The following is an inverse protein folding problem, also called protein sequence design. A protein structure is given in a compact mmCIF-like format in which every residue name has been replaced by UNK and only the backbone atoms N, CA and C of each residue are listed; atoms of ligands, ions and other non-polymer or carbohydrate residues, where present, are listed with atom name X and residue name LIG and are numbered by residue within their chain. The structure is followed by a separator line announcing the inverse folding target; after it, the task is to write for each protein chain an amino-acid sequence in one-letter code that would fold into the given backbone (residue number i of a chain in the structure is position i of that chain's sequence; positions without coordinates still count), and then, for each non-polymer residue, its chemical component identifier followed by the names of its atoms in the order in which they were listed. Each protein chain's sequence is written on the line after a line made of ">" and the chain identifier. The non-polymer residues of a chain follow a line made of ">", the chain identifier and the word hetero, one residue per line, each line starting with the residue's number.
data_IF_508136523262
#
_entry.id   IF_508136523262
#
_cell.length_a   1.000
_cell.length_b   1.000
_cell.length_c   1.000
_cell.angle_alpha   90.00
_cell.angle_beta   90.00
_cell.angle_gamma   90.00
#
_symmetry.space_group_name_H-M   'P 1'
#
loop_
_entity.id
_entity.type
_entity.pdbx_description
1 polymer ?
#
# COMPACT_ATOMS: atom_id res chain seq x y z
N UNK A 1 28.37 -0.59 -16.59
CA UNK A 1 27.68 -1.77 -16.67
C UNK A 1 26.06 -1.40 -16.88
N UNK A 2 25.58 -1.44 -18.16
CA UNK A 2 24.11 -1.08 -18.47
C UNK A 2 23.17 -2.21 -18.39
N UNK A 3 23.33 -3.29 -18.01
CA UNK A 3 22.43 -4.23 -18.54
C UNK A 3 21.23 -4.63 -16.93
N UNK A 4 20.33 -5.01 -17.25
CA UNK A 4 19.32 -5.23 -16.59
C UNK A 4 19.95 -6.47 -15.81
N UNK A 5 19.45 -7.02 -14.69
CA UNK A 5 20.12 -8.47 -14.24
C UNK A 5 18.56 -8.81 -13.70
N UNK A 6 18.71 -10.43 -14.45
CA UNK A 6 18.00 -11.37 -13.88
C UNK A 6 18.33 -12.44 -13.16
N UNK A 7 17.89 -12.61 -11.95
CA UNK A 7 18.10 -13.96 -11.17
C UNK A 7 17.16 -14.82 -10.91
N UNK A 8 17.12 -15.80 -11.50
CA UNK A 8 15.81 -16.93 -11.67
C UNK A 8 16.33 -17.97 -11.09
N UNK A 9 15.49 -18.85 -10.31
CA UNK A 9 15.64 -20.28 -10.51
C UNK A 9 14.16 -21.44 -11.14
N UNK A 10 15.00 -22.22 -11.60
CA UNK A 10 13.91 -23.45 -11.98
C UNK A 10 13.75 -24.13 -10.76
N UNK A 11 12.47 -25.30 -11.38
CA UNK A 11 12.16 -26.31 -10.90
C UNK A 11 13.04 -27.79 -11.35
N UNK A 12 13.58 -28.26 -10.37
CA UNK A 12 13.93 -29.93 -10.46
C UNK A 12 13.08 -30.79 -9.90
N UNK A 13 12.77 -31.58 -10.36
CA UNK A 13 12.34 -32.90 -9.84
C UNK A 13 13.27 -33.94 -9.99
N UNK A 14 14.53 -34.08 -9.25
CA UNK A 14 15.76 -34.52 -9.38
C UNK A 14 16.65 -33.53 -9.66
N UNK A 15 17.77 -32.71 -8.80
CA UNK A 15 18.44 -33.55 -8.95
C UNK A 15 19.52 -32.66 -7.14
N UNK A 16 18.31 -32.94 -6.15
CA UNK A 16 18.40 -31.97 -4.71
C UNK A 16 19.02 -30.18 -5.23
N UNK A 17 18.96 -29.93 -3.80
CA UNK A 17 18.97 -28.70 -3.61
C UNK A 17 17.99 -27.19 -4.22
N UNK A 18 16.81 -27.70 -3.49
CA UNK A 18 15.80 -26.19 -3.44
C UNK A 18 14.61 -26.47 -3.69
N UNK A 19 13.24 -25.66 -3.41
CA UNK A 19 12.35 -25.36 -3.58
C UNK A 19 12.23 -24.51 -4.60
N UNK A 20 12.88 -24.00 -5.36
CA UNK A 20 13.13 -22.72 -6.56
C UNK A 20 12.76 -21.63 -5.67
N UNK A 21 12.38 -21.50 -4.74
CA UNK A 21 12.51 -20.29 -4.09
C UNK A 21 13.68 -18.92 -4.02
N UNK A 22 13.56 -17.46 -4.29
CA UNK A 22 14.32 -16.79 -3.98
C UNK A 22 14.45 -16.34 -2.58
N UNK A 23 15.61 -16.07 -1.73
CA UNK A 23 15.47 -15.69 -0.44
C UNK A 23 16.72 -14.68 -0.76
N UNK A 24 16.05 -13.11 -0.21
CA UNK A 24 17.38 -11.97 -0.01
C UNK A 24 17.66 -12.18 1.52
N UNK A 25 18.79 -12.51 1.43
CA UNK A 25 19.36 -12.33 3.06
C UNK A 25 20.53 -11.63 3.87
N UNK A 26 20.78 -10.81 2.81
CA UNK A 26 21.83 -9.69 2.44
C UNK A 26 21.16 -8.25 1.70
N UNK A 27 21.89 -7.13 2.46
CA UNK A 27 21.37 -5.84 1.45
C UNK A 27 21.98 -6.09 0.28
N UNK A 28 21.03 -5.32 -0.50
CA UNK A 28 21.53 -5.50 -1.99
C UNK A 28 21.39 -4.02 -2.14
N UNK A 29 22.26 -2.99 -2.98
CA UNK A 29 21.95 -1.36 -3.76
C UNK A 29 22.24 -1.77 -4.74
N UNK A 30 21.36 -0.79 -5.64
CA UNK A 30 21.78 -0.26 -7.01
C UNK A 30 21.46 0.62 -7.50
N UNK A 31 21.52 1.32 -8.53
CA UNK A 31 21.28 2.77 -8.83
C UNK A 31 20.83 3.20 -10.08
N UNK A 32 20.46 1.87 -10.87
CA UNK A 32 20.85 2.17 -12.60
C UNK A 32 19.62 0.49 -12.74
N UNK A 33 19.22 0.57 -13.83
CA UNK A 33 18.58 -0.56 -14.78
C UNK A 33 17.76 -1.15 -13.25
N UNK A 34 16.96 -2.31 -14.01
CA UNK A 34 15.77 -3.70 -13.42
C UNK A 34 16.57 -4.57 -12.76
N UNK A 35 16.35 -4.42 -11.71
CA UNK A 35 17.05 -6.02 -10.96
C UNK A 35 15.22 -7.16 -10.95
N UNK A 36 15.62 -7.85 -11.69
CA UNK A 36 14.41 -9.18 -11.51
C UNK A 36 14.63 -10.50 -11.16
N UNK A 37 13.79 -10.57 -9.99
CA UNK A 37 13.94 -12.01 -9.33
C UNK A 37 12.53 -12.94 -9.51
N UNK A 38 12.70 -13.74 -10.22
CA UNK A 38 12.24 -14.31 -11.33
C UNK A 38 12.11 -16.30 -10.59
N UNK A 39 11.49 -15.82 -9.23
CA UNK A 39 11.24 -17.69 -8.43
C UNK A 39 9.99 -18.27 -9.44
N UNK A 40 10.72 -19.64 -9.41
CA UNK A 40 10.15 -21.10 -9.51
C UNK A 40 8.98 -20.83 -8.81
N UNK A 41 9.15 -20.38 -7.37
CA UNK A 41 7.70 -20.82 -6.50
C UNK A 41 7.65 -19.50 -5.60
N UNK A 42 8.52 -19.10 -4.74
CA UNK A 42 7.93 -18.01 -3.57
C UNK A 42 9.29 -16.77 -3.42
N UNK A 43 9.21 -15.81 -3.31
CA UNK A 43 10.11 -14.92 -3.20
C UNK A 43 9.94 -14.29 -1.82
N UNK A 44 11.17 -13.99 -1.02
CA UNK A 44 10.95 -13.50 0.74
C UNK A 44 12.62 -12.76 0.47
N UNK A 45 11.75 -11.37 0.86
CA UNK A 45 12.62 -10.36 0.69
C UNK A 45 12.98 -9.86 2.14
N UNK A 46 13.83 -10.39 2.71
CA UNK A 46 14.56 -10.48 4.38
C UNK A 46 15.47 -9.78 4.40
N UNK A 47 15.93 -8.80 3.54
CA UNK A 47 17.13 -7.86 3.70
C UNK A 47 16.49 -6.52 2.97
N UNK A 48 17.11 -5.58 3.38
CA UNK A 48 17.10 -4.18 2.79
C UNK A 48 17.40 -4.30 0.84
N UNK A 49 16.49 -4.10 -0.03
CA UNK A 49 17.03 -3.85 -0.99
C UNK A 49 16.79 -2.22 -1.44
N UNK A 50 18.18 -1.53 -2.23
CA UNK A 50 18.16 -0.32 -2.04
C UNK A 50 18.11 0.03 -3.79
N UNK A 51 17.30 0.14 -4.32
CA UNK A 51 17.06 0.79 -5.31
C UNK A 51 16.86 2.37 -6.10
N UNK A 52 17.73 3.86 -4.85
CA UNK A 52 16.67 5.19 -4.75
C UNK A 52 17.66 5.70 -5.82
N UNK A 53 18.82 4.82 -6.13
CA UNK A 53 19.66 5.72 -7.37
C UNK A 53 19.05 5.95 -8.55
N UNK A 54 17.86 5.33 -8.94
CA UNK A 54 17.64 4.99 -10.14
C UNK A 54 17.21 3.68 -10.80
N UNK A 55 17.08 2.59 -9.67
CA UNK A 55 16.97 1.42 -10.29
C UNK A 55 15.19 0.60 -10.39
N UNK A 56 15.35 -0.21 -10.87
CA UNK A 56 13.90 -0.80 -10.66
C UNK A 56 13.46 -2.28 -10.54
N UNK A 57 12.53 -2.52 -9.89
CA UNK A 57 12.75 -3.93 -9.55
C UNK A 57 11.18 -4.65 -10.34
N UNK A 58 11.34 -5.88 -10.18
CA UNK A 58 10.52 -6.70 -10.79
C UNK A 58 10.34 -7.87 -9.63
N UNK A 59 9.16 -8.82 -9.33
CA UNK A 59 9.13 -9.86 -8.92
C UNK A 59 8.12 -10.62 -9.24
N UNK A 60 9.02 -11.61 -9.91
CA UNK A 60 7.73 -12.50 -10.52
C UNK A 60 8.29 -14.50 -9.75
N UNK A 61 7.36 -14.42 -9.50
CA UNK A 61 7.12 -15.68 -8.81
C UNK A 61 5.70 -16.74 -8.76
N UNK A 62 5.95 -17.68 -8.09
CA UNK A 62 4.99 -18.45 -8.67
C UNK A 62 5.43 -19.48 -10.49
N UNK A 63 6.89 -18.88 -10.67
CA UNK A 63 6.54 -19.26 -12.56
C UNK A 63 7.37 -20.23 -12.72
N UNK A 64 7.24 -21.05 -11.79
CA UNK A 64 7.22 -22.71 -12.34
C UNK A 64 5.53 -23.29 -12.88
N UNK A 65 4.49 -22.24 -12.74
CA UNK A 65 3.03 -22.56 -13.27
C UNK A 65 2.90 -21.60 -14.38
N UNK A 66 1.84 -21.53 -14.73
CA UNK A 66 1.25 -20.89 -15.64
C UNK A 66 0.46 -19.56 -14.71
N UNK A 67 -0.38 -20.33 -13.75
CA UNK A 67 -1.37 -19.77 -12.72
C UNK A 67 -0.68 -19.30 -11.46
N UNK A 68 0.62 -20.19 -11.10
CA UNK A 68 1.77 -19.47 -10.15
C UNK A 68 1.45 -20.55 -9.01
N UNK A 69 0.26 -21.79 -9.01
CA UNK A 69 0.19 -22.91 -8.25
C UNK A 69 0.86 -23.71 -8.70
N UNK A 70 1.93 -24.04 -7.65
CA UNK A 70 2.82 -25.34 -8.01
C UNK A 70 2.91 -26.34 -6.61
N UNK A 71 2.69 -27.54 -7.47
CA UNK A 71 1.93 -28.78 -6.65
C UNK A 71 1.01 -28.87 -5.87
N UNK A 72 -0.24 -27.72 -6.27
CA UNK A 72 -1.49 -27.49 -5.35
C UNK A 72 -1.28 -26.59 -4.66
N UNK A 73 -0.49 -25.46 -4.00
CA UNK A 73 0.05 -24.64 -3.47
C UNK A 73 0.22 -23.00 -4.17
N UNK A 74 0.28 -22.45 -4.06
CA UNK A 74 -0.35 -20.96 -4.52
C UNK A 74 1.31 -20.46 -4.04
N UNK A 75 2.14 -19.98 -5.01
CA UNK A 75 2.84 -19.21 -4.53
C UNK A 75 3.15 -17.47 -4.06
N UNK A 76 3.96 -17.25 -3.46
CA UNK A 76 3.44 -15.83 -2.60
C UNK A 76 5.17 -14.97 -2.82
N UNK A 77 5.10 -13.55 -2.42
CA UNK A 77 6.01 -12.93 -2.22
C UNK A 77 5.56 -12.66 -1.06
N UNK A 78 6.83 -12.09 -0.29
CA UNK A 78 7.08 -11.92 1.58
C UNK A 78 8.19 -10.77 1.77
N UNK A 79 7.73 -9.57 1.83
CA UNK A 79 8.46 -8.10 2.24
C UNK A 79 8.92 -8.03 3.72
N UNK A 80 9.47 -8.68 4.52
CA UNK A 80 10.51 -8.29 5.90
C UNK A 80 11.39 -6.99 5.96
N UNK A 81 11.83 -6.76 4.98
CA UNK A 81 13.13 -5.41 5.18
C UNK A 81 12.29 -4.47 4.35
N UNK A 82 12.60 -3.44 4.28
CA UNK A 82 11.96 -2.02 3.24
C UNK A 82 12.87 -2.51 1.89
N UNK A 83 11.71 -2.31 1.05
CA UNK A 83 12.54 -1.81 -0.24
C UNK A 83 12.51 -0.31 -0.87
N UNK A 84 13.30 0.34 -1.26
CA UNK A 84 13.93 1.55 -1.62
C UNK A 84 13.98 1.59 -3.30
N UNK A 85 13.07 2.58 -3.38
CA UNK A 85 12.59 2.96 -5.20
C UNK A 85 12.34 4.30 -5.58
N UNK A 86 12.71 5.00 -6.66
CA UNK A 86 12.51 5.57 -7.19
C UNK A 86 10.69 6.42 -7.69
N UNK A 87 10.25 7.60 -7.65
CA UNK A 87 9.25 7.30 -7.83
C UNK A 87 8.72 7.22 -9.49
N UNK A 88 7.36 6.74 -9.77
CA UNK A 88 7.23 6.56 -11.27
C UNK A 88 6.96 4.97 -11.13
N UNK A 89 7.03 4.10 -12.66
CA UNK A 89 6.84 2.71 -12.73
C UNK A 89 7.89 1.86 -12.36
N UNK A 90 8.74 2.36 -10.94
CA UNK A 90 9.23 1.35 -11.28
C UNK A 90 9.53 0.18 -10.42
N UNK A 91 8.35 -0.32 -10.09
CA UNK A 91 7.65 -1.74 -9.44
C UNK A 91 7.17 -2.56 -10.26
N UNK A 92 7.03 -4.13 -10.44
CA UNK A 92 6.14 -4.70 -11.23
C UNK A 92 6.42 -6.07 -10.72
N UNK A 93 5.11 -6.75 -10.36
CA UNK A 93 4.54 -8.30 -10.00
C UNK A 93 4.18 -8.69 -11.14
N UNK A 94 4.42 -10.57 -10.63
CA UNK A 94 3.32 -11.35 -11.35
C UNK A 94 3.49 -12.70 -10.74
N UNK A 95 2.09 -13.04 -10.77
CA UNK A 95 1.76 -14.56 -10.48
C UNK A 95 2.09 -15.57 -11.26
N UNK A 96 2.92 -16.52 -11.46
CA UNK A 96 2.73 -17.53 -12.74
C UNK A 96 3.56 -16.66 -13.50
N UNK A 97 3.44 -17.83 -14.68
CA UNK A 97 4.35 -16.89 -15.90
C UNK A 97 3.17 -16.25 -17.21
N UNK A 98 1.60 -16.89 -16.66
CA UNK A 98 0.63 -15.98 -17.74
C UNK A 98 -0.40 -15.36 -17.25
N UNK A 99 -0.09 -15.14 -15.64
CA UNK A 99 -0.99 -14.15 -14.78
C UNK A 99 -0.67 -12.68 -14.91
N UNK A 100 -1.39 -11.96 -14.98
CA UNK A 100 -1.77 -10.65 -15.20
C UNK A 100 -0.10 -9.61 -14.65
N UNK A 101 0.60 -8.99 -15.30
CA UNK A 101 2.08 -8.15 -15.27
C UNK A 101 0.99 -7.06 -14.05
N UNK A 102 1.99 -6.54 -13.06
CA UNK A 102 1.24 -5.19 -12.20
C UNK A 102 1.96 -4.52 -12.35
N UNK A 103 2.21 -3.40 -12.68
CA UNK A 103 2.97 -2.22 -13.11
C UNK A 103 2.30 -1.33 -11.51
N UNK A 104 3.46 -1.01 -10.89
CA UNK A 104 2.67 -0.16 -9.85
C UNK A 104 3.55 1.16 -10.13
N UNK A 105 2.79 2.11 -9.88
CA UNK A 105 3.05 3.34 -9.47
C UNK A 105 3.80 3.62 -8.28
N UNK A 106 5.34 3.59 -7.79
CA UNK A 106 5.97 4.04 -6.94
C UNK A 106 5.66 5.81 -6.27
N UNK A 107 5.43 5.58 -5.11
CA UNK A 107 4.94 7.10 -4.42
C UNK A 107 6.32 7.01 -3.27
N UNK A 108 6.90 8.05 -3.61
CA UNK A 108 7.70 8.64 -2.64
C UNK A 108 7.32 9.98 -1.57
N UNK A 109 6.46 10.55 -2.23
CA UNK A 109 6.27 12.25 -1.36
C UNK A 109 5.16 11.92 -0.82
N UNK A 110 4.75 12.61 0.13
CA UNK A 110 3.46 12.70 1.05
C UNK A 110 2.29 13.96 -0.04
N UNK A 111 3.12 14.77 -0.96
CA UNK A 111 2.33 15.60 -1.59
C UNK A 111 1.82 16.75 -0.73
N UNK A 112 0.91 17.83 -1.35
CA UNK A 112 -0.02 18.85 -0.93
C UNK A 112 -1.30 18.53 -0.51
N UNK A 113 -2.04 19.44 0.31
CA UNK A 113 -3.43 19.18 0.54
C UNK A 113 -4.22 19.38 -0.43
N UNK A 114 -3.94 20.45 -1.64
CA UNK A 114 -4.51 20.63 -3.18
C UNK A 114 -4.49 18.77 -3.71
N UNK A 115 -3.61 18.35 -3.32
CA UNK A 115 -3.56 17.25 -4.38
C UNK A 115 -4.53 16.34 -4.18
N UNK A 116 -5.06 16.18 -2.80
CA UNK A 116 -6.42 15.84 -2.77
C UNK A 116 -7.86 15.47 -3.64
N UNK A 117 -7.60 16.87 -4.44
CA UNK A 117 -8.97 17.28 -5.80
C UNK A 117 -8.03 17.77 -6.97
N UNK A 118 -6.46 17.99 -6.94
CA UNK A 118 -6.20 17.79 -8.19
C UNK A 118 -4.97 17.22 -8.45
N UNK A 119 -5.65 16.19 -9.58
CA UNK A 119 -4.19 15.25 -9.74
C UNK A 119 -3.01 15.66 -10.33
N UNK A 120 -1.87 15.37 -8.90
CA UNK A 120 -0.30 15.83 -9.43
C UNK A 120 0.42 15.76 -10.74
N UNK A 121 1.19 15.88 -11.21
CA UNK A 121 2.05 15.04 -12.54
C UNK A 121 2.91 14.13 -11.82
N UNK A 122 3.84 14.29 -10.71
CA UNK A 122 3.99 12.86 -10.02
C UNK A 122 2.88 12.72 -9.06
N UNK A 123 2.39 11.46 -8.89
CA UNK A 123 1.75 11.18 -8.27
C UNK A 123 2.22 11.08 -6.75
N UNK A 124 1.42 11.92 -5.91
CA UNK A 124 1.69 11.55 -4.25
C UNK A 124 0.64 10.72 -3.29
N UNK A 125 1.12 10.71 -2.39
CA UNK A 125 0.12 10.24 -1.53
C UNK A 125 -1.19 10.81 -0.87
N UNK A 126 -1.07 12.19 -1.28
CA UNK A 126 -2.36 12.69 -0.82
C UNK A 126 -3.06 12.42 -2.19
N UNK A 127 -1.90 12.73 -3.48
CA UNK A 127 -2.51 13.03 -4.45
C UNK A 127 -3.61 11.69 -4.97
N UNK A 128 -4.01 9.99 -4.36
CA UNK A 128 -4.28 9.00 -4.19
C UNK A 128 -5.84 9.33 -3.97
N UNK A 129 -5.94 10.61 -3.33
CA UNK A 129 -7.29 11.00 -2.88
C UNK A 129 -8.18 11.34 -4.66
N UNK A 130 -7.68 12.03 -5.36
CA UNK A 130 -8.23 12.52 -6.61
C UNK A 130 -8.33 11.74 -7.68
N UNK A 131 -7.39 10.39 -7.94
CA UNK A 131 -7.56 9.64 -8.92
C UNK A 131 -8.85 8.56 -9.30
N UNK A 132 -9.97 8.76 -8.64
CA UNK A 132 -11.17 8.66 -8.65
C UNK A 132 -12.33 9.46 -8.55
N UNK A 133 -12.16 10.52 -8.78
CA UNK A 133 -12.84 11.65 -9.23
C UNK A 133 -13.94 12.11 -10.32
N UNK A 134 -14.89 11.45 -10.79
CA UNK A 134 -16.02 11.81 -11.64
C UNK A 134 -16.68 12.66 -11.07
N UNK A 135 -17.21 13.96 -11.29
CA UNK A 135 -18.09 15.25 -10.97
C UNK A 135 -19.60 14.15 -11.41
N UNK A 136 -19.21 13.66 -12.11
CA UNK A 136 -20.27 13.36 -12.53
C UNK A 136 -21.22 11.20 -12.44
N UNK A 137 -20.57 11.08 -11.59
CA UNK A 137 -20.76 9.96 -10.70
C UNK A 137 -21.06 10.02 -9.67
N UNK A 138 -22.66 8.96 -9.08
CA UNK A 138 -22.59 8.69 -7.72
C UNK A 138 -21.73 7.44 -7.19
N UNK A 139 -20.98 6.73 -7.93
CA UNK A 139 -20.17 5.92 -7.41
C UNK A 139 -18.51 5.89 -7.66
N UNK A 140 -17.84 6.52 -6.63
CA UNK A 140 -16.74 6.48 -6.90
C UNK A 140 -15.11 5.30 -6.94
N UNK A 141 -14.93 4.80 -7.84
CA UNK A 141 -13.55 4.00 -7.86
C UNK A 141 -12.25 4.28 -8.13
N UNK A 142 -11.44 3.86 -6.95
CA UNK A 142 -10.13 4.43 -6.98
C UNK A 142 -9.63 3.01 -7.09
N UNK A 143 -9.10 2.90 -8.54
CA UNK A 143 -7.83 1.99 -9.01
C UNK A 143 -6.64 1.71 -9.07
N UNK A 144 -5.84 0.85 -9.67
CA UNK A 144 -4.10 1.31 -9.70
C UNK A 144 -3.46 0.36 -9.13
N UNK A 145 -2.35 0.22 -9.26
CA UNK A 145 -1.06 -0.80 -8.16
C UNK A 145 -0.61 0.30 -8.08
N UNK A 146 -0.46 1.45 -6.86
CA UNK A 146 0.59 1.76 -6.43
C UNK A 146 1.35 1.24 -5.00
N UNK A 147 2.82 1.61 -5.02
CA UNK A 147 3.73 1.32 -3.87
C UNK A 147 4.76 2.67 -3.07
N UNK A 148 4.52 2.17 -2.08
CA UNK A 148 5.85 3.17 -0.93
C UNK A 148 7.13 2.80 -1.45
N UNK A 149 8.02 3.80 -1.97
CA UNK A 149 9.32 3.84 -2.71
C UNK A 149 10.30 4.04 -1.32
N UNK A 150 9.48 4.81 -0.47
CA UNK A 150 10.75 4.93 0.58
C UNK A 150 9.55 5.22 1.91
N UNK A 151 9.99 5.68 3.26
CA UNK A 151 8.97 6.01 4.25
C UNK A 151 8.54 7.68 3.83
N UNK A 152 7.12 7.55 4.45
CA UNK A 152 6.52 8.95 4.35
C UNK A 152 6.70 9.75 5.51
N UNK A 153 6.98 10.85 5.75
CA UNK A 153 6.71 11.72 6.87
C UNK A 153 5.63 12.64 6.44
N UNK A 154 4.69 12.80 7.17
CA UNK A 154 3.21 12.88 7.18
C UNK A 154 3.38 14.05 8.04
N UNK A 155 4.10 14.60 8.78
CA UNK A 155 3.86 15.42 10.13
C UNK A 155 3.03 16.82 9.56
N UNK A 156 3.31 17.10 8.18
CA UNK A 156 3.25 18.35 7.97
C UNK A 156 1.34 18.59 7.86
N UNK A 157 0.64 17.30 7.20
CA UNK A 157 -0.44 16.74 7.54
C UNK A 157 -1.70 17.56 8.51
N UNK A 158 -0.71 17.41 9.76
CA UNK A 158 -1.40 18.42 10.65
C UNK A 158 -2.00 19.64 11.20
N UNK A 159 -1.19 20.36 10.23
CA UNK A 159 -1.71 21.96 9.66
C UNK A 159 -2.52 21.78 8.12
N UNK A 160 -2.89 20.84 7.49
CA UNK A 160 -3.63 20.92 6.27
C UNK A 160 -5.13 20.87 6.91
N UNK A 161 -5.79 21.69 5.58
CA UNK A 161 -7.12 21.81 5.65
C UNK A 161 -7.74 22.67 6.70
N UNK A 162 -7.55 23.54 7.60
CA UNK A 162 -7.52 24.11 9.00
C UNK A 162 -7.13 23.40 10.17
N UNK A 163 -6.28 22.46 10.18
CA UNK A 163 -6.34 21.67 10.90
C UNK A 163 -7.52 20.40 11.14
N UNK A 164 -7.47 19.95 9.80
CA UNK A 164 -8.63 18.81 9.62
C UNK A 164 -7.34 17.25 9.26
N UNK A 165 -6.32 17.74 8.77
CA UNK A 165 -5.21 16.68 8.22
C UNK A 165 -5.50 16.23 6.94
N UNK A 166 -4.78 15.08 6.77
CA UNK A 166 -5.11 14.48 5.70
C UNK A 166 -6.27 14.22 5.04
N UNK A 167 -6.90 14.24 3.96
CA UNK A 167 -8.13 13.99 3.42
C UNK A 167 -7.89 12.00 2.78
N UNK A 168 -8.90 11.79 3.61
CA UNK A 168 -8.48 9.98 3.50
C UNK A 168 -8.25 9.62 1.58
N UNK A 169 -8.10 8.78 1.18
CA UNK A 169 -8.14 8.08 -0.01
C UNK A 169 -9.54 7.10 -0.36
N UNK A 170 -10.13 7.91 -1.30
CA UNK A 170 -11.32 7.12 -1.40
C UNK A 170 -12.19 7.76 -0.14
N UNK A 171 -12.20 8.63 0.30
CA UNK A 171 -12.75 9.45 0.98
C UNK A 171 -14.20 9.85 0.21
N UNK A 172 -15.46 9.98 1.03
CA UNK A 172 -16.59 10.78 0.20
C UNK A 172 -16.12 12.42 0.37
N UNK A 173 -15.42 12.96 -0.36
CA UNK A 173 -15.21 14.06 -0.73
C UNK A 173 -16.04 15.09 -1.15
N UNK A 174 -16.75 14.26 -2.52
CA UNK A 174 -17.87 15.14 -3.30
C UNK A 174 -19.24 15.38 -2.77
N UNK A 175 -19.89 16.34 -2.44
CA UNK A 175 -21.06 17.26 -2.84
C UNK A 175 -22.15 16.76 -0.49
N UNK A 176 -22.88 17.19 -0.31
CA UNK A 176 -23.80 17.05 0.66
C UNK A 176 -25.17 16.06 0.09
N UNK A 177 -24.96 15.38 -1.23
CA UNK A 177 -25.89 14.44 -0.94
C UNK A 177 -25.61 12.46 -0.19
N UNK A 178 -26.13 12.58 0.42
CA UNK A 178 -26.21 11.10 0.68
C UNK A 178 -25.69 9.93 0.19
N UNK A 179 -25.76 10.10 -1.44
CA UNK A 179 -25.86 8.87 -2.13
C UNK A 179 -24.60 8.34 -2.91
N UNK A 180 -23.25 9.29 -2.48
CA UNK A 180 -22.25 9.08 -3.15
C UNK A 180 -21.28 7.86 -2.51
N UNK A 181 -20.76 6.55 -3.16
CA UNK A 181 -20.48 5.41 -2.88
C UNK A 181 -19.02 5.63 -3.37
N UNK A 182 -18.21 5.90 -2.09
CA UNK A 182 -16.50 5.99 -2.47
C UNK A 182 -15.40 4.44 -2.45
N UNK A 183 -14.88 3.90 -2.96
CA UNK A 183 -14.13 3.15 -2.60
C UNK A 183 -12.64 2.50 -3.35
N UNK A 184 -12.09 2.01 -2.49
CA UNK A 184 -10.69 1.87 -3.21
C UNK A 184 -10.64 0.13 -3.79
N UNK A 185 -10.64 0.11 -4.83
CA UNK A 185 -10.36 -1.03 -5.20
C UNK A 185 -9.07 -1.81 -5.85
N UNK A 186 -8.22 -0.75 -5.85
CA UNK A 186 -6.96 -0.71 -6.23
C UNK A 186 -6.17 -1.72 -5.43
N UNK A 187 -4.26 -1.42 -5.44
CA UNK A 187 -3.63 -2.22 -4.53
C UNK A 187 -2.52 -1.11 -4.22
N UNK A 188 -2.35 -1.14 -2.77
CA UNK A 188 -0.92 -0.16 -2.25
C UNK A 188 -0.25 -1.34 -1.80
N UNK A 189 0.67 -1.45 -1.95
CA UNK A 189 2.11 -1.90 -1.95
C UNK A 189 3.09 -1.33 -0.66
N UNK A 190 3.20 -1.12 0.57
CA UNK A 190 4.57 -0.54 1.61
C UNK A 190 5.36 -1.20 1.30
N UNK A 191 5.89 -1.81 0.64
CA UNK A 191 6.95 -2.66 0.27
C UNK A 191 7.86 -2.04 1.62
N UNK A 192 7.97 -2.55 3.19
CA UNK A 192 8.24 -2.61 4.10
C UNK A 192 8.66 -0.83 4.91
N UNK A 193 8.27 -0.09 3.77
CA UNK A 193 8.24 1.33 4.23
C UNK A 193 7.17 2.03 5.17
N UNK A 194 7.09 2.93 5.94
CA UNK A 194 6.45 3.53 6.56
C UNK A 194 5.64 4.79 6.66
N UNK A 195 4.80 5.32 6.84
CA UNK A 195 3.75 6.28 6.62
C UNK A 195 4.09 6.98 8.52
N UNK A 196 4.27 7.84 8.63
CA UNK A 196 5.20 8.79 10.32
C UNK A 196 4.32 9.76 10.39
N UNK A 197 3.39 10.35 11.18
CA UNK A 197 2.96 11.28 11.84
C UNK A 197 1.52 11.68 11.22
N UNK A 198 1.49 10.75 10.61
CA UNK A 198 -0.11 11.10 9.66
C UNK A 198 -1.45 11.76 10.73
N UNK A 199 -1.93 13.05 10.60
CA UNK A 199 -2.94 13.82 11.15
C UNK A 199 -4.27 13.25 10.08
N UNK A 200 -5.26 12.66 10.87
CA UNK A 200 -6.54 12.87 10.41
C UNK A 200 -7.65 13.13 11.33
N UNK A 201 -7.93 14.27 10.90
CA UNK A 201 -8.85 15.31 12.21
C UNK A 201 -10.43 15.85 11.53
N UNK A 202 -11.21 14.77 10.89
CA UNK A 202 -12.43 15.57 10.32
C UNK A 202 -13.33 16.05 11.30
N UNK A 203 -12.91 17.71 11.98
CA UNK A 203 -14.13 18.24 12.46
C UNK A 203 -14.97 18.00 12.57
N UNK A 204 -16.30 18.10 13.90
CA UNK A 204 -17.35 17.48 12.68
C UNK A 204 -18.38 19.33 12.87
N UNK A 205 -17.92 20.28 12.70
CA UNK A 205 -18.15 21.97 12.54
C UNK A 205 -19.05 22.03 11.31
N UNK A 206 -19.43 20.88 10.55
CA UNK A 206 -20.01 21.17 9.48
C UNK A 206 -21.47 20.31 8.68
N UNK A 207 -22.77 20.60 9.33
CA UNK A 207 -23.86 20.03 9.18
C UNK A 207 -23.78 19.22 8.30
N UNK A 208 -22.96 19.40 6.96
CA UNK A 208 -23.25 17.76 6.01
C UNK A 208 -22.28 17.10 6.42
N UNK A 209 -21.56 16.77 7.38
CA UNK A 209 -20.11 15.69 7.84
C UNK A 209 -20.62 14.66 8.49
N UNK A 210 -21.61 13.96 8.51
CA UNK A 210 -22.23 12.82 9.89
C UNK A 210 -21.78 11.08 9.26
N UNK A 211 -21.10 11.15 8.24
CA UNK A 211 -20.50 9.84 7.85
C UNK A 211 -19.31 9.47 7.04
N UNK A 212 -18.06 10.48 8.19
CA UNK A 212 -16.74 10.40 7.10
C UNK A 212 -16.29 9.09 8.12
N UNK A 213 -15.28 8.08 7.29
CA UNK A 213 -14.52 6.97 7.19
C UNK A 213 -13.50 8.14 7.75
N UNK A 214 -12.77 7.60 9.06
CA UNK A 214 -11.49 7.76 9.41
C UNK A 214 -10.56 6.91 9.33
N UNK A 215 -9.46 7.72 8.83
CA UNK A 215 -8.42 6.25 8.40
C UNK A 215 -7.81 6.76 7.10
N UNK A 216 -6.12 6.34 6.45
CA UNK A 216 -5.51 6.36 5.55
C UNK A 216 -6.29 6.10 3.95
N UNK A 217 -7.72 5.36 3.98
CA UNK A 217 -9.04 5.20 3.25
C UNK A 217 -9.67 5.31 3.69
N UNK A 218 -10.90 5.56 3.11
CA UNK A 218 -12.14 6.37 3.32
C UNK A 218 -12.84 4.73 3.11
N UNK A 219 -13.21 3.96 2.46
CA UNK A 219 -13.35 2.69 2.23
C UNK A 219 -12.61 1.78 1.30
N UNK A 220 -12.40 0.16 1.61
CA UNK A 220 -11.99 -0.37 0.56
C UNK A 220 -13.06 -1.32 0.12
N UNK A 221 -12.83 -0.92 -1.15
CA UNK A 221 -14.08 -1.93 -2.14
C UNK A 221 -13.69 -3.51 -2.64
N UNK A 222 -14.36 -4.22 -2.81
CA UNK A 222 -14.25 -5.42 -3.46
C UNK A 222 -13.15 -5.50 -4.38
N UNK A 223 -12.09 -6.92 -4.37
CA UNK A 223 -10.49 -6.08 -5.10
C UNK A 223 -9.60 -5.59 -4.31
N UNK A 224 -9.96 -4.34 -3.27
CA UNK A 224 -8.92 -3.45 -2.94
C UNK A 224 -8.22 -4.11 -1.72
N UNK A 225 -6.81 -4.20 -1.67
CA UNK A 225 -5.63 -4.49 -1.01
C UNK A 225 -4.64 -3.63 -0.43
N UNK A 226 -4.34 -3.58 0.83
CA UNK A 226 -3.12 -2.88 1.29
C UNK A 226 -2.10 -3.82 2.24
N UNK A 227 -1.05 -3.95 1.62
CA UNK A 227 -0.44 -4.99 1.83
C UNK A 227 1.18 -3.92 2.66
N UNK A 228 2.02 -4.81 3.21
CA UNK A 228 3.37 -4.76 3.70
C UNK A 228 3.96 -3.15 4.51
N UNK A 229 2.60 -2.14 4.71
CA UNK A 229 2.51 -0.97 4.89
C UNK A 229 2.71 -0.76 6.42
N UNK A 230 3.71 0.37 6.77
CA UNK A 230 3.74 0.57 8.49
C UNK A 230 3.14 1.62 8.58
N UNK A 231 2.21 2.12 9.62
CA UNK A 231 1.50 3.42 10.27
C UNK A 231 2.56 3.69 11.81
N UNK A 232 3.70 4.62 11.43
CA UNK A 232 4.20 4.86 12.85
C UNK A 232 3.12 6.53 13.30
N UNK A 233 3.35 6.30 14.60
CA UNK A 233 2.78 7.96 15.23
C UNK A 233 1.76 8.20 14.39
N UNK A 234 0.57 7.73 14.62
CA UNK A 234 -0.65 8.25 13.97
C UNK A 234 -1.64 8.50 15.20
N UNK A 235 -2.07 10.16 14.68
CA UNK A 235 -2.31 10.95 15.44
C UNK A 235 -4.15 11.15 14.80
N UNK A 236 -5.38 10.19 15.44
CA UNK A 236 -6.48 10.43 15.23
C UNK A 236 -6.89 10.86 16.43
N UNK A 237 -7.69 12.47 16.33
CA UNK A 237 -8.40 12.72 17.21
C UNK A 237 -9.98 12.18 16.92
N UNK A 238 -10.82 11.79 17.68
CA UNK A 238 -12.21 11.67 17.68
C UNK A 238 -12.79 12.69 19.11
N UNK A 239 -13.74 13.08 19.27
CA UNK A 239 -14.17 13.86 20.55
C UNK A 239 -15.29 12.61 21.07
N UNK A 240 -15.70 11.54 20.73
CA UNK A 240 -16.54 10.43 21.40
C UNK A 240 -15.77 9.42 21.92
N UNK A 241 -15.85 8.55 22.83
CA UNK A 241 -14.86 8.04 23.31
C UNK A 241 -14.59 6.48 22.71
N UNK A 242 -15.42 6.01 21.83
CA UNK A 242 -15.92 4.39 21.00
C UNK A 242 -15.61 4.39 20.16
N UNK A 243 -15.08 5.23 18.78
CA UNK A 243 -14.78 4.39 17.58
C UNK A 243 -13.14 5.33 17.40
N UNK A 244 -11.93 4.26 18.21
CA UNK A 244 -10.74 4.74 17.86
C UNK A 244 -10.11 4.35 16.28
N UNK A 245 -9.01 4.59 15.54
CA UNK A 245 -8.34 4.53 14.24
C UNK A 245 -8.25 3.16 14.39
N UNK A 246 -8.17 2.42 15.63
CA UNK A 246 -8.09 1.07 15.58
C UNK A 246 -9.07 0.78 16.75
N UNK A 247 -10.55 -0.05 16.24
CA UNK A 247 -11.17 -1.08 17.19
C UNK A 247 -10.46 -2.49 17.37
N UNK A 248 -10.02 -2.93 18.31
CA UNK A 248 -9.41 -3.94 18.83
C UNK A 248 -10.57 -4.88 17.87
N UNK A 249 -10.38 -5.84 16.83
CA UNK A 249 -10.48 -7.13 16.68
C UNK A 249 -9.48 -8.28 17.15
N UNK A 250 -10.29 -9.55 17.35
CA UNK A 250 -9.03 -10.42 18.09
C UNK A 250 -7.89 -10.73 17.15
N UNK A 251 -8.01 -10.18 15.61
CA UNK A 251 -7.30 -10.81 14.76
C UNK A 251 -6.49 -9.48 14.48
N UNK A 252 -5.22 -9.25 14.67
CA UNK A 252 -3.95 -8.26 14.78
C UNK A 252 -3.91 -7.83 13.38
N UNK A 253 -4.80 -7.14 12.63
CA UNK A 253 -5.12 -6.91 11.44
C UNK A 253 -5.05 -5.08 11.13
N UNK A 254 -5.28 -4.61 10.13
CA UNK A 254 -4.79 -2.86 10.08
C UNK A 254 -6.53 -2.51 9.27
N UNK A 255 -7.05 -1.56 10.09
CA UNK A 255 -8.39 -1.15 10.05
C UNK A 255 -8.65 -0.80 9.06
N UNK A 256 -9.87 -1.23 7.94
CA UNK A 256 -11.05 -0.85 7.32
C UNK A 256 -12.28 -0.90 7.99
N UNK A 257 -12.94 0.38 8.43
CA UNK A 257 -13.85 0.70 8.94
C UNK A 257 -15.16 0.35 7.74
N UNK A 258 -15.33 -1.08 7.72
CA UNK A 258 -16.81 -1.18 7.06
C UNK A 258 -18.19 -1.35 8.08
N UNK A 259 -19.39 -0.95 7.01
CA UNK A 259 -20.53 -1.24 7.71
C UNK A 259 -21.30 -1.90 6.20
N UNK A 260 -21.26 -3.67 6.34
CA UNK A 260 -22.11 -4.17 5.43
C UNK A 260 -21.06 -4.84 4.91
N UNK A 261 -20.86 -5.94 5.19
CA UNK A 261 -20.89 -7.55 4.43
C UNK A 261 -19.12 -7.83 3.90
N UNK A 262 -18.77 -8.79 4.36
CA UNK A 262 -17.41 -9.28 4.21
C UNK A 262 -16.11 -8.63 4.38
N UNK A 263 -15.21 -9.36 5.53
CA UNK A 263 -14.04 -8.47 5.51
C UNK A 263 -12.88 -9.30 4.94
N UNK A 264 -12.30 -8.83 4.14
CA UNK A 264 -11.00 -9.10 3.14
C UNK A 264 -9.85 -9.08 4.27
N UNK A 265 -9.50 -10.37 4.48
CA UNK A 265 -8.04 -10.19 5.39
C UNK A 265 -6.67 -10.06 4.91
N UNK A 266 -6.12 -8.34 5.49
CA UNK A 266 -5.26 -7.98 5.75
C UNK A 266 -4.05 -8.74 6.19
N UNK A 267 -2.92 -10.04 5.52
CA UNK A 267 -1.57 -10.57 5.81
C UNK A 267 -0.94 -9.48 6.50
N UNK A 268 -1.09 -9.01 7.77
CA UNK A 268 0.02 -8.60 8.38
C UNK A 268 1.11 -9.61 8.87
N UNK A 269 2.16 -9.05 8.49
CA UNK A 269 3.65 -9.97 9.48
C UNK A 269 3.78 -9.92 11.15
N UNK A 270 3.84 -10.91 11.82
CA UNK A 270 3.68 -10.67 13.21
C UNK A 270 5.05 -10.45 13.86
N UNK A 271 5.71 -8.67 13.28
CA UNK A 271 6.29 -8.26 14.14
C UNK A 271 6.44 -6.82 14.53
N UNK A 272 6.42 -6.72 16.02
CA UNK A 272 6.35 -5.13 16.89
C UNK A 272 5.31 -4.78 16.46
N UNK A 273 4.80 -4.15 18.69
CA UNK A 273 3.88 -3.95 18.99
C UNK A 273 3.26 -2.40 18.51
N UNK A 274 2.21 -2.36 18.22
CA UNK A 274 1.82 -0.58 17.94
C UNK A 274 1.45 -0.54 18.83
N UNK A 275 1.55 1.01 18.99
CA UNK A 275 1.27 1.81 20.20
C UNK A 275 1.08 3.53 19.53
N UNK A 276 0.49 3.85 19.27
CA UNK A 276 -0.54 5.24 18.70
C UNK A 276 -0.84 5.47 20.53
N UNK A 277 0.45 6.10 20.99
CA UNK A 277 0.63 7.00 21.82
C UNK A 277 -0.24 8.34 21.81
N UNK A 278 -1.60 8.34 22.58
CA UNK A 278 -1.89 9.60 22.77
C UNK A 278 -1.16 10.88 23.36
N UNK A 279 -1.29 11.68 23.03
CA UNK A 279 -0.69 13.07 23.94
C UNK A 279 -1.63 12.89 24.87
N UNK A 280 -0.47 13.11 25.97
CA UNK A 280 -1.38 13.68 27.36
C UNK A 280 -1.48 14.84 27.58
N UNK A 281 -2.86 15.12 28.11
CA UNK A 281 -2.97 17.01 28.30
C UNK A 281 -2.55 17.18 29.41
#
# INVERSE_FOLDING_TARGET
>A
STTNVTIQTGGTTGDGLGNGDITVSAPITWSANRLTLSAHRNIAVNANLDGSGGGNLSLLYGQGSTDGTISGTAASYVINAPVTLPSGLTFVTQLGTTGTVKNYTVINELGSAADATTTPATMTLQGLASLGLDATSSAQTFGGFYALGSNIDASATSGWNQGRGFLPIAGNYIAETSDVTSAFVGQLEGLGNSINSLSINPQEDVGAWRNFNVGLFGRLGSGGTVSNLKLDTCGCQRWRPRRACARRNNDRRLLVLRDGGQSIPIRLQPLLRWQCRWPRR
#
